data_IF_224979680457
#
_entry.id   IF_224979680457
#
_cell.length_a   1.000
_cell.length_b   1.000
_cell.length_c   1.000
_cell.angle_alpha   90.00
_cell.angle_beta   90.00
_cell.angle_gamma   90.00
#
_symmetry.space_group_name_H-M   'P 1'
#
loop_
_entity.id
_entity.type
_entity.pdbx_description
1 polymer ?
#
# COMPACT_ATOMS: atom_id res chain seq x y z
N UNK A 1 22.25 -3.83 -5.11
CA UNK A 1 20.96 -3.37 -6.03
C UNK A 1 20.92 -1.98 -5.33
N UNK A 2 21.53 -0.61 -5.23
CA UNK A 2 21.04 0.25 -5.77
C UNK A 2 19.37 0.43 -6.41
N UNK A 3 18.45 0.27 -5.51
CA UNK A 3 17.49 0.74 -6.62
C UNK A 3 17.37 2.09 -6.94
N UNK A 4 17.24 2.48 -8.18
CA UNK A 4 17.75 3.67 -9.34
C UNK A 4 16.99 4.78 -8.91
N UNK A 5 17.65 5.77 -8.03
CA UNK A 5 16.82 7.05 -7.48
C UNK A 5 15.54 6.86 -7.48
N UNK A 6 14.80 7.16 -9.14
CA UNK A 6 13.58 7.67 -9.52
C UNK A 6 12.50 6.09 -9.33
N UNK A 7 13.16 4.79 -8.60
CA UNK A 7 12.29 4.02 -8.96
C UNK A 7 10.58 4.21 -7.62
N UNK A 8 11.38 4.36 -6.77
CA UNK A 8 10.35 4.33 -5.45
C UNK A 8 9.25 5.26 -5.57
N UNK A 9 10.03 6.80 -5.99
CA UNK A 9 8.31 8.11 -5.93
C UNK A 9 7.82 7.53 -7.48
N UNK A 10 8.67 6.91 -8.33
CA UNK A 10 7.76 6.44 -9.42
C UNK A 10 7.08 5.17 -9.25
N UNK A 11 6.74 4.49 -8.24
CA UNK A 11 6.29 3.28 -7.95
C UNK A 11 4.85 3.90 -6.95
N UNK A 12 5.17 4.63 -5.79
CA UNK A 12 4.32 5.86 -5.07
C UNK A 12 3.72 6.79 -6.21
N UNK A 13 4.35 7.39 -7.22
CA UNK A 13 2.89 7.93 -8.02
C UNK A 13 1.91 7.13 -8.95
N UNK A 14 2.34 5.88 -9.26
CA UNK A 14 1.65 4.88 -9.77
C UNK A 14 0.34 3.92 -8.79
N UNK A 15 0.77 4.04 -7.82
CA UNK A 15 0.25 3.93 -6.80
C UNK A 15 -0.53 4.73 -6.07
N UNK A 16 -0.61 5.79 -6.44
CA UNK A 16 -1.40 7.41 -5.72
C UNK A 16 -2.66 7.30 -7.57
N UNK A 17 -2.28 7.22 -8.57
CA UNK A 17 -2.70 7.11 -9.45
C UNK A 17 -4.12 6.32 -9.98
N UNK A 18 -3.53 5.06 -8.89
CA UNK A 18 -4.33 3.49 -9.42
C UNK A 18 -5.20 3.82 -8.27
N UNK A 19 -5.40 4.01 -7.19
CA UNK A 19 -5.95 4.59 -5.96
C UNK A 19 -6.73 5.69 -6.12
N UNK A 20 -6.54 6.65 -6.50
CA UNK A 20 -7.61 7.42 -7.08
C UNK A 20 -8.26 7.00 -8.03
N UNK A 21 -8.18 6.32 -9.17
CA UNK A 21 -9.24 5.82 -9.97
C UNK A 21 -10.11 4.47 -9.45
N UNK A 22 -9.31 4.02 -8.34
CA UNK A 22 -10.29 2.74 -7.48
C UNK A 22 -11.23 3.57 -7.01
N UNK A 23 -10.79 4.74 -6.27
CA UNK A 23 -11.53 5.69 -5.44
C UNK A 23 -13.06 6.26 -6.23
N UNK A 24 -12.81 6.46 -7.36
CA UNK A 24 -13.47 6.77 -7.73
C UNK A 24 -14.88 5.90 -8.14
N UNK A 25 -13.90 4.77 -9.09
CA UNK A 25 -15.31 3.52 -9.19
C UNK A 25 -16.13 3.30 -8.51
N UNK A 26 -15.45 3.23 -6.78
CA UNK A 26 -15.82 2.65 -5.70
C UNK A 26 -17.13 3.36 -5.04
N UNK A 27 -16.73 4.89 -5.58
CA UNK A 27 -17.62 5.80 -4.97
C UNK A 27 -19.31 5.61 -6.07
N UNK A 28 -18.87 5.31 -7.36
CA UNK A 28 -19.75 5.33 -7.74
C UNK A 28 -20.80 4.06 -7.40
N UNK A 29 -19.85 2.89 -7.24
CA UNK A 29 -20.68 1.73 -6.79
C UNK A 29 -21.43 1.77 -6.04
N UNK A 30 -20.82 2.70 -4.72
CA UNK A 30 -21.64 2.81 -3.56
C UNK A 30 -22.71 3.39 -3.75
N UNK A 31 -22.79 4.79 -4.59
CA UNK A 31 -24.28 5.59 -4.74
C UNK A 31 -24.71 4.44 -5.55
N UNK A 32 -24.71 3.89 -6.63
CA UNK A 32 -25.67 3.52 -7.31
C UNK A 32 -25.95 2.32 -6.96
N UNK A 33 -25.40 1.64 -5.95
CA UNK A 33 -26.04 0.28 -4.43
C UNK A 33 -27.22 0.83 -3.63
N UNK A 34 -26.76 2.42 -2.75
CA UNK A 34 -27.03 2.55 -1.79
C UNK A 34 -28.57 3.16 -2.39
N UNK A 35 -29.91 3.17 -1.78
CA UNK A 35 -31.13 3.91 -2.37
C UNK A 35 -32.61 3.51 -1.50
N UNK A 36 -33.17 4.13 -1.52
CA UNK A 36 -34.02 4.25 -1.27
C UNK A 36 -35.67 3.22 -1.89
N UNK A 37 -36.71 2.32 -1.24
CA UNK A 37 -37.45 1.98 -2.16
C UNK A 37 -38.72 2.23 -0.99
N UNK A 38 -39.46 3.53 -1.62
CA UNK A 38 -40.20 3.74 -0.96
C UNK A 38 -41.64 2.99 -1.47
N UNK A 39 -42.55 2.64 -0.76
CA UNK A 39 -44.07 1.10 -0.78
C UNK A 39 -44.98 2.07 -0.75
N UNK A 40 -44.74 3.55 -0.60
CA UNK A 40 -46.60 4.28 -0.36
C UNK A 40 -46.45 3.80 1.31
N UNK A 41 -47.41 4.86 2.08
CA UNK A 41 -48.21 5.37 2.74
C UNK A 41 -46.95 5.43 4.07
N UNK A 42 -46.35 6.05 3.85
CA UNK A 42 -45.24 7.01 4.25
C UNK A 42 -43.81 5.84 4.71
N UNK A 43 -43.94 4.36 4.62
CA UNK A 43 -42.77 3.40 4.21
C UNK A 43 -42.05 3.67 2.88
N UNK A 44 -40.66 3.67 3.97
CA UNK A 44 -39.10 4.19 3.00
C UNK A 44 -38.13 2.31 4.02
N UNK A 45 -37.67 2.01 2.78
CA UNK A 45 -36.63 1.09 3.30
C UNK A 45 -35.56 1.57 2.55
N UNK A 46 -34.31 2.02 3.37
CA UNK A 46 -33.07 2.08 2.97
C UNK A 46 -32.13 0.83 2.45
N UNK A 47 -31.48 0.70 1.66
CA UNK A 47 -30.46 -0.45 1.23
C UNK A 47 -29.51 0.28 1.43
N UNK A 48 -28.73 -0.13 1.96
CA UNK A 48 -27.02 0.30 2.37
C UNK A 48 -26.07 -0.28 1.00
N UNK A 49 -24.85 0.32 0.94
CA UNK A 49 -23.76 -0.34 0.36
C UNK A 49 -23.18 -1.63 0.71
N UNK A 50 -22.87 -2.69 0.13
CA UNK A 50 -22.33 -4.05 0.65
C UNK A 50 -20.99 -3.72 1.04
N UNK A 51 -20.88 -4.40 2.25
CA UNK A 51 -19.66 -3.97 2.82
C UNK A 51 -18.09 -4.28 2.60
N UNK A 52 -18.27 -5.27 1.16
CA UNK A 52 -17.22 -5.20 1.08
C UNK A 52 -16.88 -4.27 -0.30
N UNK A 53 -17.64 -3.95 -0.85
CA UNK A 53 -17.30 -2.13 -1.46
C UNK A 53 -16.68 -1.29 -0.41
N UNK A 54 -17.19 -1.18 0.66
CA UNK A 54 -17.09 0.04 1.61
C UNK A 54 -16.08 -0.38 2.82
N UNK A 55 -15.74 -2.04 2.77
CA UNK A 55 -13.89 -2.13 2.76
C UNK A 55 -12.70 -1.62 1.57
N UNK A 56 -12.79 -2.18 0.62
CA UNK A 56 -12.52 -1.32 -0.44
C UNK A 56 -12.05 0.34 -0.51
N UNK A 57 -13.10 0.81 -0.28
CA UNK A 57 -13.12 2.13 0.29
C UNK A 57 -12.12 2.56 1.27
N UNK A 58 -13.00 2.29 2.61
CA UNK A 58 -11.50 2.30 3.48
C UNK A 58 -10.11 2.44 2.78
N UNK A 59 -10.14 1.26 2.20
CA UNK A 59 -8.43 1.02 1.95
C UNK A 59 -7.83 1.77 0.76
N UNK A 60 -8.35 3.07 0.16
CA UNK A 60 -8.38 3.53 -0.48
C UNK A 60 -7.75 5.11 0.08
N UNK A 61 -8.66 5.28 1.46
CA UNK A 61 -8.37 6.34 2.26
C UNK A 61 -7.16 5.63 3.13
N UNK A 62 -7.00 4.74 3.57
CA UNK A 62 -5.66 4.53 4.35
C UNK A 62 -4.72 4.66 3.55
N UNK A 63 -4.68 4.36 2.36
CA UNK A 63 -3.27 4.38 1.10
C UNK A 63 -2.89 5.51 0.94
N UNK A 64 -4.15 6.83 0.62
CA UNK A 64 -3.64 8.46 1.10
C UNK A 64 -2.85 8.25 1.80
N UNK A 65 -3.39 8.36 3.27
CA UNK A 65 -2.37 8.54 4.25
C UNK A 65 -1.28 7.68 4.58
N UNK A 66 -1.32 6.93 3.94
CA UNK A 66 0.12 6.21 3.81
C UNK A 66 1.24 6.57 2.83
N UNK A 67 0.62 7.07 1.62
CA UNK A 67 1.12 8.07 0.70
C UNK A 67 1.88 9.17 1.17
N UNK A 68 0.77 9.71 2.11
CA UNK A 68 1.16 11.28 2.85
C UNK A 68 2.74 10.91 4.14
N UNK A 69 2.35 9.65 4.87
CA UNK A 69 3.58 8.95 5.19
C UNK A 69 4.95 8.84 4.75
N UNK A 70 4.51 8.22 3.34
CA UNK A 70 6.34 7.88 2.81
C UNK A 70 6.59 9.30 1.76
N UNK A 71 5.71 9.80 1.16
CA UNK A 71 6.01 10.94 0.44
C UNK A 71 6.43 12.31 1.24
N UNK A 72 5.78 12.37 1.99
CA UNK A 72 5.61 14.08 2.58
C UNK A 72 6.66 13.77 3.87
N UNK A 73 6.32 13.17 4.99
CA UNK A 73 7.37 13.19 6.06
C UNK A 73 8.57 13.02 6.20
N UNK A 74 9.25 12.26 5.00
CA UNK A 74 10.53 12.21 5.11
C UNK A 74 11.77 13.76 4.11
N UNK A 75 10.22 14.60 3.83
CA UNK A 75 10.63 15.24 3.12
C UNK A 75 10.90 17.24 4.24
N UNK A 76 10.20 16.65 4.98
CA UNK A 76 9.62 17.98 5.96
C UNK A 76 9.94 17.45 7.62
N UNK A 77 9.79 15.94 7.68
CA UNK A 77 10.21 15.87 9.14
C UNK A 77 10.93 14.61 9.13
N UNK A 78 12.50 14.65 9.26
CA UNK A 78 13.36 13.73 9.63
C UNK A 78 13.40 13.15 10.31
N UNK A 79 13.26 14.46 11.61
CA UNK A 79 13.39 13.38 12.94
C UNK A 79 12.01 12.75 13.09
N UNK A 80 10.38 12.72 12.14
CA UNK A 80 9.57 11.48 12.76
C UNK A 80 9.56 10.65 12.32
N UNK A 81 10.45 10.65 10.80
CA UNK A 81 10.52 9.34 10.31
C UNK A 81 11.05 8.11 10.51
N UNK A 82 10.55 7.07 10.70
CA UNK A 82 11.02 6.02 11.75
C UNK A 82 10.85 5.05 10.21
N UNK A 83 11.84 4.46 9.94
CA UNK A 83 12.08 3.02 9.07
C UNK A 83 11.47 2.07 9.41
N UNK A 84 11.31 1.75 10.33
CA UNK A 84 10.35 0.49 10.51
C UNK A 84 8.54 0.95 10.79
N UNK A 85 8.75 1.96 10.83
CA UNK A 85 6.94 2.66 11.00
C UNK A 85 6.73 2.59 9.35
N UNK A 86 7.65 2.61 8.53
CA UNK A 86 7.18 2.71 6.49
C UNK A 86 7.28 1.45 6.56
N UNK A 87 8.21 0.57 6.67
CA UNK A 87 7.67 -1.26 6.73
C UNK A 87 7.01 -1.74 7.30
N UNK A 88 6.10 -1.44 8.26
CA UNK A 88 4.90 -1.68 9.34
C UNK A 88 3.52 -1.06 7.98
N UNK A 89 3.98 0.32 7.70
CA UNK A 89 2.50 0.25 7.33
C UNK A 89 2.66 -0.04 5.18
N UNK A 90 3.65 0.02 4.84
CA UNK A 90 3.46 -1.08 3.24
C UNK A 90 3.45 -2.40 3.44
N UNK A 91 3.33 -3.30 5.37
CA UNK A 91 2.82 -4.47 4.51
C UNK A 91 1.25 -4.51 5.46
N UNK A 92 1.02 -3.84 6.26
CA UNK A 92 -0.37 -3.63 6.61
C UNK A 92 -1.39 -3.15 5.44
N UNK A 93 -0.86 -2.38 4.17
CA UNK A 93 -1.10 -1.56 3.13
C UNK A 93 -1.42 -3.17 1.81
N UNK A 94 -0.71 -3.87 2.39
CA UNK A 94 -0.05 -5.28 0.96
C UNK A 94 -1.45 -6.11 1.50
N UNK A 95 -1.67 -6.49 3.14
CA UNK A 95 -2.31 -7.47 3.65
C UNK A 95 -3.67 -7.06 2.98
N UNK A 96 -4.33 -5.33 3.01
CA UNK A 96 -5.56 -5.03 3.07
C UNK A 96 -5.71 -4.76 1.43
N UNK A 97 -5.03 -4.31 0.89
CA UNK A 97 -5.22 -4.51 -0.41
C UNK A 97 -5.23 -6.10 -1.12
N UNK A 98 -4.26 -7.00 -0.31
CA UNK A 98 -5.04 -8.29 -1.10
C UNK A 98 -6.08 -9.21 -0.43
N UNK A 99 -6.45 -8.39 1.10
CA UNK A 99 -7.68 -9.66 1.24
C UNK A 99 -9.11 -8.69 0.81
N UNK A 100 -8.76 -7.43 0.60
CA UNK A 100 -10.19 -6.26 -0.05
C UNK A 100 -10.42 -7.09 -1.25
N UNK A 101 -9.58 -7.27 -2.64
CA UNK A 101 -9.51 -7.38 -3.88
C UNK A 101 -10.36 -8.84 -4.00
N UNK A 102 -9.65 -10.10 -2.78
CA UNK A 102 -10.29 -11.32 -3.09
C UNK A 102 -11.46 -11.28 -2.68
N UNK A 103 -11.90 -10.61 -1.46
CA UNK A 103 -13.16 -10.21 -0.76
C UNK A 103 -14.11 -10.24 -1.70
N UNK A 104 -14.07 -8.66 -2.49
CA UNK A 104 -14.55 -8.06 -3.41
C UNK A 104 -14.52 -8.93 -4.75
N UNK A 105 -13.56 -9.50 -5.09
CA UNK A 105 -13.76 -10.67 -6.45
C UNK A 105 -14.61 -12.04 -5.99
N UNK A 106 -14.59 -12.45 -4.77
CA UNK A 106 -15.70 -13.59 -4.58
C UNK A 106 -17.14 -13.35 -4.54
N UNK A 107 -17.55 -11.65 -3.82
CA UNK A 107 -18.46 -11.00 -3.74
C UNK A 107 -19.14 -11.13 -5.38
N UNK A 108 -18.34 -10.41 -6.29
CA UNK A 108 -19.01 -10.37 -7.62
C UNK A 108 -19.17 -11.61 -8.41
N UNK A 109 -18.17 -13.00 -8.21
CA UNK A 109 -18.44 -13.85 -9.44
C UNK A 109 -18.01 -13.56 -10.31
N UNK A 110 -18.00 -15.08 -10.96
CA UNK A 110 -18.03 -14.76 -12.48
C UNK A 110 -19.52 -14.69 -13.57
N UNK A 111 -19.87 -13.89 -12.78
CA UNK A 111 -21.51 -14.19 -13.59
C UNK A 111 -21.40 -12.63 -14.66
N UNK A 112 -21.87 -12.92 -15.51
CA UNK A 112 -22.00 -12.06 -16.52
C UNK A 112 -23.28 -11.18 -16.77
N UNK A 113 -23.05 -10.06 -16.21
CA UNK A 113 -24.19 -9.40 -16.50
C UNK A 113 -24.38 -8.64 -18.45
N UNK A 114 -25.31 -8.96 -19.14
CA UNK A 114 -25.85 -9.37 -20.39
C UNK A 114 -26.93 -8.36 -20.49
N UNK A 115 -27.51 -7.85 -19.94
CA UNK A 115 -28.51 -7.26 -20.18
C UNK A 115 -29.65 -6.06 -19.52
N UNK A 116 -29.27 -5.38 -18.12
CA UNK A 116 -29.84 -4.29 -17.69
C UNK A 116 -28.91 -3.14 -17.14
N UNK A 117 -29.48 -1.87 -16.47
CA UNK A 117 -28.95 -0.83 -16.12
C UNK A 117 -27.90 -0.99 -14.65
N UNK A 118 -28.24 -2.15 -14.35
CA UNK A 118 -27.21 -2.67 -13.59
C UNK A 118 -25.48 -3.14 -13.30
N UNK A 119 -25.86 -3.45 -14.57
CA UNK A 119 -24.42 -3.52 -15.23
C UNK A 119 -23.41 -2.98 -14.74
N UNK A 120 -23.59 -1.28 -15.12
CA UNK A 120 -22.28 -0.11 -15.08
C UNK A 120 -21.72 -0.54 -13.87
N UNK A 121 -22.29 -0.48 -13.09
CA UNK A 121 -22.00 -0.46 -11.28
C UNK A 121 -21.06 -2.03 -10.93
N UNK A 122 -21.56 -3.02 -11.69
CA UNK A 122 -20.96 -4.42 -11.33
C UNK A 122 -19.91 -4.20 -12.47
N UNK A 123 -19.42 -3.73 -13.79
CA UNK A 123 -18.42 -3.85 -14.36
C UNK A 123 -17.72 -2.68 -13.96
N UNK A 124 -17.37 -1.64 -13.15
CA UNK A 124 -17.05 -0.58 -12.23
C UNK A 124 -16.32 -1.57 -11.36
N UNK A 125 -17.26 -2.45 -10.32
CA UNK A 125 -16.35 -3.00 -9.21
C UNK A 125 -15.78 -4.34 -9.68
N UNK A 126 -15.62 -4.89 -10.59
CA UNK A 126 -14.68 -5.56 -11.28
C UNK A 126 -13.24 -4.81 -11.97
N UNK A 127 -13.49 -3.31 -12.19
CA UNK A 127 -12.73 -2.90 -12.44
C UNK A 127 -11.61 -2.53 -11.21
N UNK A 128 -11.99 -2.37 -10.43
CA UNK A 128 -11.47 -1.80 -9.24
C UNK A 128 -11.08 -3.23 -8.36
N UNK A 129 -11.14 -4.30 -8.19
CA UNK A 129 -10.92 -5.45 -8.13
C UNK A 129 -9.83 -5.64 -8.37
N UNK A 130 -9.85 -5.53 -10.45
CA UNK A 130 -8.37 -5.38 -10.76
C UNK A 130 -7.12 -4.52 -10.72
N UNK A 131 -7.93 -3.49 -10.66
CA UNK A 131 -6.79 -2.42 -9.81
C UNK A 131 -6.65 -2.38 -8.36
N UNK A 132 -7.16 -2.77 -7.34
CA UNK A 132 -6.85 -3.52 -6.31
C UNK A 132 -5.64 -4.71 -6.00
N UNK A 133 -5.58 -5.72 -7.00
CA UNK A 133 -4.50 -6.40 -7.46
C UNK A 133 -3.47 -6.06 -7.67
N UNK A 134 -3.80 -4.65 -8.72
CA UNK A 134 -2.75 -4.38 -8.93
C UNK A 134 -1.74 -3.30 -7.82
N UNK A 135 -2.36 -2.81 -7.11
CA UNK A 135 -2.01 -2.27 -6.07
C UNK A 135 -1.48 -2.97 -4.98
N UNK A 136 -2.11 -3.78 -4.73
CA UNK A 136 -1.19 -5.11 -3.70
C UNK A 136 -0.22 -5.21 -4.67
N UNK A 137 0.00 -5.65 -5.62
CA UNK A 137 1.36 -6.12 -5.94
C UNK A 137 2.44 -5.03 -5.89
N UNK A 138 2.01 -3.72 -6.24
CA UNK A 138 3.13 -2.81 -6.45
C UNK A 138 3.27 -2.34 -4.84
N UNK A 139 2.65 -2.64 -3.77
CA UNK A 139 3.02 -2.63 -2.30
C UNK A 139 3.74 -3.72 -1.58
N UNK A 140 3.39 -4.70 -2.33
CA UNK A 140 4.57 -6.26 -2.12
C UNK A 140 5.37 -5.80 -2.98
N UNK A 141 6.04 -5.14 -3.57
CA UNK A 141 7.18 -4.79 -4.72
C UNK A 141 7.75 -4.44 -3.43
N UNK A 142 7.27 -2.87 -2.92
CA UNK A 142 7.83 -1.90 -2.57
C UNK A 142 7.85 -2.60 -0.57
N UNK A 143 7.76 -3.27 -0.19
CA UNK A 143 7.60 -4.05 0.81
C UNK A 143 8.81 -4.85 1.27
N UNK A 144 9.08 -5.62 0.15
CA UNK A 144 10.17 -6.74 -0.22
C UNK A 144 11.51 -6.23 -0.61
N UNK A 145 11.26 -4.85 -1.12
CA UNK A 145 12.48 -4.07 -1.44
C UNK A 145 13.10 -3.23 -0.06
N UNK A 146 11.94 -2.94 0.82
CA UNK A 146 12.38 -2.50 2.07
C UNK A 146 12.76 -3.37 3.23
N UNK A 147 12.62 -4.37 3.35
CA UNK A 147 12.99 -5.42 3.71
C UNK A 147 14.08 -5.94 3.66
N UNK A 148 14.63 -6.09 2.51
CA UNK A 148 15.71 -6.64 1.85
C UNK A 148 16.56 -5.71 2.21
N UNK A 149 16.39 -4.25 2.02
CA UNK A 149 17.65 -2.95 2.75
C UNK A 149 17.58 -2.86 3.97
N UNK A 150 16.69 -3.43 4.75
CA UNK A 150 16.55 -3.29 6.23
C UNK A 150 17.92 -4.37 6.63
N UNK A 151 17.46 -5.67 5.93
CA UNK A 151 18.13 -6.91 6.37
C UNK A 151 19.21 -6.76 5.77
N UNK A 152 19.52 -6.33 4.71
CA UNK A 152 21.05 -6.23 4.31
C UNK A 152 22.02 -5.00 5.33
N UNK A 153 21.36 -4.14 5.65
CA UNK A 153 22.20 -2.91 6.40
C UNK A 153 22.33 -3.60 7.51
N UNK A 154 21.47 -4.69 8.40
CA UNK A 154 21.60 -4.86 9.96
C UNK A 154 22.56 -6.13 9.70
N UNK A 155 22.88 -6.85 8.21
CA UNK A 155 23.47 -7.69 7.86
C UNK A 155 25.74 -6.54 8.20
N UNK A 156 25.38 -5.61 7.78
CA UNK A 156 26.72 -5.04 7.30
C UNK A 156 26.71 -4.65 8.88
N UNK A 157 26.32 -4.16 9.83
CA UNK A 157 26.50 -3.94 10.96
C UNK A 157 26.91 -4.92 12.35
N UNK A 158 26.61 -6.45 11.92
CA UNK A 158 27.56 -7.16 12.57
C UNK A 158 28.77 -7.76 11.73
N UNK A 159 29.27 -7.82 10.82
CA UNK A 159 30.25 -7.22 10.68
C UNK A 159 31.70 -6.64 10.58
N UNK A 160 31.02 -5.28 11.30
CA UNK A 160 31.83 -3.83 11.56
C UNK A 160 32.29 -4.43 13.31
N UNK A 161 31.75 -5.22 13.98
CA UNK A 161 31.71 -5.60 15.43
C UNK A 161 32.99 -6.12 15.80
N UNK A 162 33.50 -6.56 14.66
CA UNK A 162 34.53 -8.06 14.69
C UNK A 162 35.91 -7.39 14.24
N UNK A 163 35.99 -6.81 14.09
CA UNK A 163 37.41 -6.26 13.90
C UNK A 163 37.76 -5.33 14.66
N UNK A 164 38.92 -5.76 15.98
CA UNK A 164 39.77 -5.22 16.47
C UNK A 164 41.20 -5.66 15.62
N UNK A 165 41.71 -4.39 15.31
CA UNK A 165 43.10 -4.81 14.46
C UNK A 165 44.18 -4.29 15.83
N UNK A 166 44.90 -5.40 16.48
CA UNK A 166 45.89 -5.25 17.43
C UNK A 166 46.99 -4.59 16.74
N UNK A 167 47.20 -3.46 17.46
CA UNK A 167 48.56 -2.75 17.33
C UNK A 167 48.94 -2.41 18.27
N UNK A 168 49.77 -3.55 18.79
CA UNK A 168 51.47 -3.16 19.11
C UNK A 168 52.29 -3.25 18.29
N UNK A 169 52.39 -2.03 17.55
CA UNK A 169 53.67 -2.22 16.47
C UNK A 169 54.79 -1.37 17.55
N UNK A 170 55.71 -1.97 17.66
CA UNK A 170 57.18 -1.83 17.66
C UNK A 170 57.69 0.05 17.79
N UNK A 171 58.53 0.21 19.09
CA UNK A 171 59.16 1.31 19.56
C UNK A 171 60.58 1.24 19.01
N UNK A 172 60.57 1.28 18.18
CA UNK A 172 62.08 1.49 17.73
C UNK A 172 62.60 2.96 17.79
N UNK A 173 63.69 3.26 18.28
CA UNK A 173 64.38 4.39 18.03
C UNK A 173 65.38 4.15 18.91
N UNK A 174 66.41 3.22 18.51
CA UNK A 174 68.20 3.87 18.85
C UNK A 174 68.73 4.14 18.02
N UNK A 175 69.09 5.59 18.67
CA UNK A 175 70.07 6.41 17.34
C UNK A 175 70.55 7.68 18.81
N UNK A 176 71.65 7.48 19.51
CA UNK A 176 73.09 8.45 19.17
C UNK A 176 73.05 9.30 20.04
N UNK A 177 74.18 8.80 20.59
CA UNK A 177 75.55 9.72 21.09
C UNK A 177 76.17 8.58 22.08
#
# INVERSE_FOLDING_TARGET
>A
MEIPGPVKPALLGAIALLDLGSLGLLAYVVYSWSGDISYGWGYTRHFDSPSQVNFMLFNTIWTILVLVYLGVFPRFLKSLYKSIAALALLAISTVLWLVGSIVLAVFLGASNCNVNAVCGPYRSAQAATAFGFAIWAMFTVLSVLELLALLKSGFSFKFKKGAKPGSTGNQRTSQTA
#
